data_IF_679781027037
#
_entry.id   IF_679781027037
#
_cell.length_a   1.000
_cell.length_b   1.000
_cell.length_c   1.000
_cell.angle_alpha   90.00
_cell.angle_beta   90.00
_cell.angle_gamma   90.00
#
_symmetry.space_group_name_H-M   'P 1'
#
loop_
_entity.id
_entity.type
_entity.pdbx_description
1 polymer ?
#
# COMPACT_ATOMS: atom_id res chain seq x y z
N UNK A 1 -36.38 27.41 18.52
CA UNK A 1 -36.39 27.95 17.24
C UNK A 1 -36.11 27.04 16.37
N UNK A 2 -36.99 26.39 15.46
CA UNK A 2 -36.78 25.02 14.28
C UNK A 2 -35.25 25.19 13.45
N UNK A 3 -34.68 24.60 13.24
CA UNK A 3 -33.84 24.48 11.82
C UNK A 3 -34.11 23.67 10.87
N UNK A 4 -34.61 24.29 9.92
CA UNK A 4 -35.41 23.01 9.07
C UNK A 4 -34.42 22.04 7.88
N UNK A 5 -34.47 21.31 7.72
CA UNK A 5 -34.16 20.19 6.89
C UNK A 5 -34.09 20.59 5.63
N UNK A 6 -33.27 21.11 4.41
CA UNK A 6 -33.21 21.71 3.25
C UNK A 6 -31.47 21.72 2.31
N UNK A 7 -31.34 20.39 2.30
CA UNK A 7 -30.33 20.13 1.81
C UNK A 7 -29.68 18.72 0.61
N UNK A 8 -30.65 17.90 1.27
CA UNK A 8 -30.50 16.64 0.59
C UNK A 8 -31.51 16.21 -0.29
N UNK A 9 -32.49 17.08 -0.79
CA UNK A 9 -33.05 17.18 -2.26
C UNK A 9 -33.03 16.99 -3.68
N UNK A 10 -31.84 17.83 -4.04
CA UNK A 10 -31.39 18.46 -5.39
C UNK A 10 -31.01 17.35 -5.89
N UNK A 11 -30.12 16.44 -5.48
CA UNK A 11 -29.08 15.60 -6.17
C UNK A 11 -30.04 14.04 -6.25
N UNK A 12 -31.35 13.70 -5.42
CA UNK A 12 -32.16 12.80 -5.92
C UNK A 12 -32.95 12.86 -6.87
N UNK A 13 -33.62 14.38 -7.46
CA UNK A 13 -34.57 14.86 -8.53
C UNK A 13 -33.42 14.72 -9.97
N UNK A 14 -32.69 14.86 -9.77
CA UNK A 14 -32.08 14.55 -10.88
C UNK A 14 -31.27 13.42 -11.27
N UNK A 15 -31.00 12.57 -10.38
CA UNK A 15 -31.39 10.89 -11.17
C UNK A 15 -32.48 10.23 -11.43
N UNK A 16 -33.46 11.02 -10.63
CA UNK A 16 -34.94 10.33 -11.16
C UNK A 16 -35.19 10.88 -12.59
N UNK A 17 -35.06 12.09 -12.77
CA UNK A 17 -34.61 12.81 -14.14
C UNK A 17 -34.23 12.13 -15.39
N UNK A 18 -32.70 11.76 -14.84
CA UNK A 18 -31.98 11.31 -15.84
C UNK A 18 -32.56 9.60 -16.31
N UNK A 19 -33.19 8.69 -14.99
CA UNK A 19 -33.50 7.61 -14.97
C UNK A 19 -34.77 7.36 -15.86
N UNK A 20 -35.68 8.45 -15.82
CA UNK A 20 -36.89 8.53 -16.48
C UNK A 20 -36.48 8.64 -18.14
N UNK A 21 -35.35 9.20 -18.22
CA UNK A 21 -35.49 10.18 -18.99
C UNK A 21 -34.57 8.73 -20.13
N UNK A 22 -33.82 7.99 -19.76
CA UNK A 22 -33.11 7.10 -20.51
C UNK A 22 -34.13 5.98 -20.49
N UNK A 23 -34.80 5.43 -19.76
CA UNK A 23 -35.89 4.61 -20.18
C UNK A 23 -36.87 4.91 -21.07
N UNK A 24 -37.50 6.12 -21.15
CA UNK A 24 -38.31 6.24 -22.12
C UNK A 24 -37.64 6.52 -23.61
N UNK A 25 -36.70 6.91 -23.62
CA UNK A 25 -35.45 7.37 -24.80
C UNK A 25 -35.26 5.70 -25.13
N UNK A 26 -35.21 4.55 -24.62
CA UNK A 26 -34.88 3.26 -24.76
C UNK A 26 -36.32 2.41 -25.40
N UNK A 27 -37.36 3.07 -24.78
CA UNK A 27 -38.55 2.43 -25.33
C UNK A 27 -39.41 3.23 -26.34
N UNK A 28 -38.85 4.37 -26.88
CA UNK A 28 -39.10 4.98 -27.68
C UNK A 28 -38.81 4.19 -28.94
N UNK A 29 -37.24 3.51 -28.43
CA UNK A 29 -36.59 3.12 -29.98
C UNK A 29 -36.82 1.36 -29.69
N UNK A 30 -38.36 1.03 -28.98
CA UNK A 30 -38.55 0.03 -28.96
C UNK A 30 -37.41 -1.12 -28.57
N UNK A 31 -36.32 -1.29 -27.79
CA UNK A 31 -34.93 -1.25 -27.61
C UNK A 31 -35.67 -2.39 -26.48
N UNK A 32 -35.05 -3.15 -26.02
CA UNK A 32 -34.88 -4.39 -24.86
C UNK A 32 -33.54 -3.89 -24.24
N UNK A 33 -33.44 -4.02 -22.77
CA UNK A 33 -31.74 -3.84 -22.32
C UNK A 33 -31.02 -4.34 -22.35
N UNK A 34 -31.20 -5.40 -23.29
CA UNK A 34 -29.97 -6.07 -24.31
C UNK A 34 -29.88 -5.71 -25.47
N UNK A 35 -30.40 -4.92 -26.09
CA UNK A 35 -30.39 -4.09 -27.01
C UNK A 35 -30.16 -2.65 -27.26
N UNK A 36 -30.03 -1.71 -26.03
CA UNK A 36 -29.53 -0.91 -25.41
C UNK A 36 -28.10 -0.98 -25.15
N UNK A 37 -27.96 -2.33 -24.45
CA UNK A 37 -26.32 -2.69 -23.93
C UNK A 37 -25.50 -2.82 -25.37
N UNK A 38 -25.99 -3.44 -26.28
CA UNK A 38 -25.13 -3.57 -27.56
C UNK A 38 -24.85 -2.45 -28.37
N UNK A 39 -25.95 -1.49 -28.25
CA UNK A 39 -25.79 -0.29 -29.26
C UNK A 39 -25.11 0.87 -28.37
N UNK A 40 -25.00 0.65 -27.12
CA UNK A 40 -23.87 1.23 -25.80
C UNK A 40 -22.54 0.98 -26.71
N UNK A 41 -22.66 -0.18 -26.39
CA UNK A 41 -20.82 -0.86 -26.86
C UNK A 41 -20.90 -1.17 -28.11
N UNK A 42 -21.58 -0.68 -29.14
CA UNK A 42 -20.60 -0.17 -30.46
C UNK A 42 -20.51 1.28 -30.47
N UNK A 43 -21.32 2.11 -29.46
CA UNK A 43 -21.05 3.73 -29.73
C UNK A 43 -19.22 4.09 -29.31
N UNK A 44 -19.59 3.00 -28.02
CA UNK A 44 -17.83 3.10 -27.18
C UNK A 44 -16.92 2.56 -27.95
N UNK A 45 -17.06 1.18 -28.82
CA UNK A 45 -15.91 1.20 -29.98
C UNK A 45 -15.82 2.16 -30.69
N UNK A 46 -16.48 2.82 -31.44
CA UNK A 46 -16.37 3.56 -32.35
C UNK A 46 -15.86 4.87 -31.44
N UNK A 47 -15.63 5.13 -30.45
CA UNK A 47 -14.80 6.05 -29.56
C UNK A 47 -13.33 5.54 -29.72
N UNK A 48 -12.94 4.34 -30.12
CA UNK A 48 -12.24 3.77 -29.85
C UNK A 48 -11.80 3.26 -27.81
N UNK A 49 -12.97 3.50 -27.18
CA UNK A 49 -13.00 3.00 -25.94
C UNK A 49 -13.47 1.57 -25.25
N UNK A 50 -12.75 0.91 -24.21
CA UNK A 50 -13.14 -0.39 -23.92
C UNK A 50 -14.62 -0.36 -23.05
N UNK A 51 -15.13 -0.43 -23.48
CA UNK A 51 -16.95 -0.62 -22.97
C UNK A 51 -16.64 -2.44 -22.22
N UNK A 52 -17.28 -2.41 -20.98
CA UNK A 52 -17.71 -3.77 -20.54
C UNK A 52 -18.32 -4.55 -21.31
N UNK A 53 -18.24 -6.02 -21.26
CA UNK A 53 -19.36 -6.91 -21.58
C UNK A 53 -20.53 -6.52 -21.80
N UNK A 54 -21.59 -6.91 -23.02
CA UNK A 54 -22.67 -6.70 -23.30
C UNK A 54 -24.11 -6.85 -22.15
N UNK A 55 -23.67 -8.09 -21.08
CA UNK A 55 -24.03 -8.63 -19.77
C UNK A 55 -24.08 -7.48 -18.88
N UNK A 56 -22.76 -7.22 -18.81
CA UNK A 56 -22.10 -6.07 -17.41
C UNK A 56 -22.93 -4.43 -17.73
N UNK A 57 -22.64 -4.01 -19.37
CA UNK A 57 -23.77 -2.64 -19.76
C UNK A 57 -25.06 -2.93 -19.41
N UNK A 58 -25.48 -4.65 -19.31
CA UNK A 58 -27.26 -4.67 -19.53
C UNK A 58 -27.29 -4.37 -18.21
N UNK A 59 -26.83 -4.84 -16.88
CA UNK A 59 -27.05 -4.48 -15.70
C UNK A 59 -26.63 -3.25 -15.09
N UNK A 60 -25.90 -2.08 -15.94
CA UNK A 60 -25.72 -0.83 -15.62
C UNK A 60 -26.72 -0.35 -15.97
N UNK A 61 -27.29 -0.32 -17.31
CA UNK A 61 -28.32 0.19 -17.77
C UNK A 61 -29.50 0.30 -16.82
N UNK A 62 -30.21 -1.32 -16.72
CA UNK A 62 -30.95 -1.76 -15.70
C UNK A 62 -31.00 -0.52 -14.41
N UNK A 63 -29.30 -0.44 -13.63
CA UNK A 63 -29.60 0.34 -12.19
C UNK A 63 -29.56 1.62 -12.68
N UNK A 64 -29.07 2.46 -13.85
CA UNK A 64 -29.11 3.61 -14.42
C UNK A 64 -30.70 3.63 -14.47
N UNK A 65 -31.65 3.22 -15.31
CA UNK A 65 -32.72 3.20 -15.59
C UNK A 65 -33.64 3.33 -14.15
N UNK A 66 -33.36 2.52 -13.28
CA UNK A 66 -34.26 2.12 -11.55
C UNK A 66 -33.63 3.55 -11.05
N UNK A 67 -32.60 4.04 -10.95
CA UNK A 67 -32.31 5.45 -10.03
C UNK A 67 -31.69 5.06 -8.80
N UNK A 68 -30.97 3.23 -9.29
CA UNK A 68 -30.12 3.19 -8.57
C UNK A 68 -28.67 3.65 -8.00
N UNK A 69 -28.21 3.79 -9.30
CA UNK A 69 -26.89 4.78 -9.36
C UNK A 69 -26.87 5.68 -10.77
N UNK A 70 -25.99 7.11 -10.18
CA UNK A 70 -26.00 7.32 -11.56
C UNK A 70 -25.03 7.14 -12.66
N UNK A 71 -25.15 7.50 -13.73
CA UNK A 71 -24.16 7.29 -14.52
C UNK A 71 -23.37 8.75 -14.47
N UNK A 72 -22.30 8.15 -14.78
CA UNK A 72 -21.11 9.04 -14.88
C UNK A 72 -20.34 9.78 -16.22
N UNK A 73 -19.70 10.77 -15.85
CA UNK A 73 -19.39 11.32 -17.14
C UNK A 73 -19.32 10.83 -18.23
N UNK A 74 -18.37 9.67 -17.94
CA UNK A 74 -17.96 9.13 -19.60
C UNK A 74 -19.21 8.15 -19.75
N UNK A 75 -20.08 8.22 -18.95
CA UNK A 75 -21.46 6.68 -19.21
C UNK A 75 -22.48 7.98 -20.25
N UNK A 76 -22.53 9.07 -19.34
CA UNK A 76 -23.64 10.06 -19.98
C UNK A 76 -23.21 10.48 -21.44
N UNK A 77 -22.07 10.94 -21.71
CA UNK A 77 -21.51 11.39 -23.10
C UNK A 77 -21.77 10.33 -24.06
N UNK A 78 -21.46 8.99 -23.82
CA UNK A 78 -22.18 8.12 -24.47
C UNK A 78 -23.77 7.84 -24.61
N UNK A 79 -24.08 7.93 -23.81
CA UNK A 79 -25.78 7.75 -23.27
C UNK A 79 -26.05 8.70 -24.49
N UNK A 80 -25.68 10.08 -24.46
CA UNK A 80 -25.77 10.82 -25.37
C UNK A 80 -25.73 10.81 -26.64
N UNK A 81 -24.70 10.15 -26.94
CA UNK A 81 -24.45 9.97 -28.69
C UNK A 81 -25.53 8.89 -29.08
N UNK A 82 -25.66 7.65 -27.74
CA UNK A 82 -26.63 6.81 -28.40
C UNK A 82 -27.86 7.46 -28.51
N UNK A 83 -28.23 7.75 -27.74
CA UNK A 83 -29.92 8.58 -27.78
C UNK A 83 -30.02 10.13 -28.50
N UNK A 84 -29.13 10.09 -28.77
CA UNK A 84 -29.11 11.78 -29.51
C UNK A 84 -29.80 13.00 -28.83
N UNK A 85 -29.28 12.54 -27.59
CA UNK A 85 -29.61 13.41 -26.53
C UNK A 85 -28.52 14.29 -26.25
N UNK A 86 -27.68 15.62 -26.22
CA UNK A 86 -27.30 15.92 -25.54
C UNK A 86 -27.20 16.98 -24.53
N UNK A 87 -28.30 17.05 -24.25
CA UNK A 87 -28.88 17.39 -23.10
C UNK A 87 -28.77 16.74 -22.03
N UNK A 88 -28.34 15.35 -21.88
CA UNK A 88 -27.76 14.29 -21.11
C UNK A 88 -26.12 14.27 -20.85
N UNK A 89 -25.81 14.65 -21.78
CA UNK A 89 -24.05 15.47 -21.20
C UNK A 89 -24.08 16.54 -20.74
N UNK A 90 -25.11 17.97 -21.18
CA UNK A 90 -24.94 19.10 -20.54
C UNK A 90 -25.65 18.96 -19.27
N UNK A 91 -26.37 17.80 -18.72
CA UNK A 91 -26.65 17.80 -17.48
C UNK A 91 -25.56 17.59 -16.33
N UNK A 92 -24.23 17.59 -16.60
CA UNK A 92 -23.41 17.23 -15.67
C UNK A 92 -22.03 18.78 -16.07
N UNK A 93 -22.39 19.07 -17.47
CA UNK A 93 -21.33 20.11 -17.52
C UNK A 93 -21.74 21.67 -16.27
N UNK A 94 -23.30 21.26 -15.64
CA UNK A 94 -24.00 22.40 -15.18
C UNK A 94 -23.60 21.95 -13.77
N UNK A 95 -23.10 20.93 -13.46
CA UNK A 95 -22.52 20.22 -12.66
C UNK A 95 -21.04 20.27 -12.09
N UNK A 96 -20.52 20.19 -13.16
CA UNK A 96 -18.69 20.58 -13.55
C UNK A 96 -18.84 22.00 -12.90
N UNK A 97 -19.61 23.23 -13.26
CA UNK A 97 -19.83 24.96 -13.00
C UNK A 97 -19.64 24.27 -11.31
N UNK A 98 -20.63 23.71 -10.90
CA UNK A 98 -21.11 23.60 -9.36
C UNK A 98 -19.82 23.38 -8.84
N UNK A 99 -19.39 21.58 -9.78
CA UNK A 99 -17.89 21.52 -9.30
C UNK A 99 -16.95 22.44 -9.50
N UNK A 100 -17.26 23.78 -9.38
CA UNK A 100 -16.04 24.28 -9.41
C UNK A 100 -14.39 23.83 -8.60
N UNK A 101 -13.27 24.15 -9.09
CA UNK A 101 -12.36 23.69 -8.32
C UNK A 101 -12.08 24.47 -6.63
N UNK A 102 -12.95 25.39 -6.56
CA UNK A 102 -13.41 26.38 -4.93
C UNK A 102 -14.36 24.74 -4.26
N UNK A 103 -15.24 24.06 -4.88
CA UNK A 103 -16.21 23.74 -4.43
C UNK A 103 -15.40 21.86 -4.05
N UNK A 104 -14.52 22.03 -5.25
CA UNK A 104 -13.85 20.40 -4.70
C UNK A 104 -12.73 20.78 -3.58
N UNK A 105 -12.30 21.79 -3.39
CA UNK A 105 -11.47 22.29 -2.46
C UNK A 105 -12.26 21.89 -1.00
N UNK A 106 -12.97 23.05 -1.14
CA UNK A 106 -13.99 23.26 -0.07
C UNK A 106 -14.54 21.81 0.73
N UNK A 107 -14.84 21.08 0.08
CA UNK A 107 -15.17 19.35 0.39
C UNK A 107 -14.20 18.65 0.63
N UNK A 108 -13.03 18.66 0.21
CA UNK A 108 -11.82 17.78 0.62
C UNK A 108 -11.32 18.63 1.98
N UNK A 109 -11.26 19.55 2.07
CA UNK A 109 -11.01 20.46 3.22
C UNK A 109 -11.98 19.90 4.65
N UNK A 110 -13.40 20.13 3.89
CA UNK A 110 -14.23 19.52 5.03
C UNK A 110 -14.14 18.30 5.67
N UNK A 111 -14.17 17.29 4.73
CA UNK A 111 -13.85 16.20 4.69
C UNK A 111 -12.52 15.79 6.06
N UNK A 112 -11.68 16.42 5.37
CA UNK A 112 -10.20 16.58 5.89
C UNK A 112 -10.56 16.93 8.08
N UNK A 113 -10.76 17.93 7.87
CA UNK A 113 -11.29 18.59 9.51
C UNK A 113 -11.92 17.67 10.18
N UNK A 114 -13.28 17.00 9.05
CA UNK A 114 -14.03 15.78 9.96
C UNK A 114 -13.31 14.56 10.92
N UNK A 115 -11.95 14.43 10.26
CA UNK A 115 -11.08 13.72 11.15
C UNK A 115 -10.86 13.87 12.08
N UNK A 116 -11.38 13.85 13.51
CA UNK A 116 -11.71 14.23 14.67
C UNK A 116 -10.84 12.77 15.81
N UNK A 117 -10.56 13.34 16.40
CA UNK A 117 -10.05 12.20 17.76
C UNK A 117 -10.24 10.89 17.59
N UNK A 118 -11.77 10.22 17.35
CA UNK A 118 -12.11 9.08 17.55
C UNK A 118 -12.32 8.67 15.85
N UNK A 119 -11.90 9.44 14.59
CA UNK A 119 -11.37 8.96 13.53
C UNK A 119 -10.18 8.66 13.72
N UNK A 120 -9.34 9.42 14.29
CA UNK A 120 -7.95 8.96 14.12
C UNK A 120 -7.42 7.35 15.21
N UNK A 121 -8.73 6.93 15.81
CA UNK A 121 -8.07 5.77 17.02
C UNK A 121 -9.02 5.03 15.31
N UNK A 122 -9.89 4.86 14.88
CA UNK A 122 -10.45 4.46 14.19
C UNK A 122 -9.21 4.04 13.07
N UNK A 123 -8.99 4.64 12.56
CA UNK A 123 -7.17 4.47 11.55
C UNK A 123 -6.65 3.95 12.27
N UNK A 124 -6.26 3.73 13.43
CA UNK A 124 -5.23 3.54 14.22
C UNK A 124 -5.67 1.75 14.31
N UNK A 125 -7.14 1.62 14.81
CA UNK A 125 -7.04 0.13 14.37
C UNK A 125 -7.25 -0.21 13.46
N UNK A 126 -7.80 0.47 12.09
CA UNK A 126 -7.08 -0.49 10.83
C UNK A 126 -5.88 -0.82 10.57
N UNK A 127 -5.14 -0.30 11.03
CA UNK A 127 -3.39 -0.09 10.85
C UNK A 127 -3.04 -1.18 11.59
N UNK A 128 -3.61 -1.44 12.62
CA UNK A 128 -2.90 -2.71 13.61
C UNK A 128 -3.73 -3.96 13.25
N UNK A 129 -4.85 -3.54 12.65
CA UNK A 129 -5.58 -5.00 11.85
C UNK A 129 -5.07 -5.45 10.31
N UNK A 130 -4.74 -4.60 9.43
CA UNK A 130 -3.80 -4.39 8.55
C UNK A 130 -2.24 -5.47 8.59
N UNK A 131 -1.77 -4.83 9.41
CA UNK A 131 -0.57 -5.54 10.08
C UNK A 131 -0.85 -6.98 10.44
N UNK A 132 -1.97 -7.06 11.13
CA UNK A 132 -1.95 -8.61 11.36
C UNK A 132 -2.56 -9.19 10.34
N UNK A 133 -3.64 -8.94 9.20
CA UNK A 133 -3.51 -9.80 8.52
C UNK A 133 -2.63 -9.77 7.09
N UNK A 134 -1.73 -8.60 7.10
CA UNK A 134 -0.36 -8.69 6.35
C UNK A 134 0.68 -9.90 7.06
N UNK A 135 0.79 -10.19 8.13
CA UNK A 135 1.58 -11.33 9.28
C UNK A 135 1.08 -12.51 8.75
N UNK A 136 -0.11 -12.76 8.62
CA UNK A 136 -1.35 -14.22 8.64
C UNK A 136 -0.97 -14.65 6.91
N UNK A 137 -1.53 -13.27 5.89
CA UNK A 137 -2.11 -13.80 4.80
C UNK A 137 -1.00 -13.14 3.71
N UNK A 138 -0.19 -12.10 4.39
CA UNK A 138 0.99 -11.57 3.04
C UNK A 138 0.49 -10.05 2.59
N UNK A 139 1.27 -9.64 1.68
CA UNK A 139 0.75 -8.64 0.70
C UNK A 139 0.10 -9.47 -0.40
N UNK A 140 -0.43 -10.20 -0.57
CA UNK A 140 -1.34 -11.15 -1.14
C UNK A 140 -2.53 -10.57 -0.91
N UNK A 141 -2.68 -10.78 0.61
CA UNK A 141 -4.37 -10.64 0.97
C UNK A 141 -4.59 -9.62 1.23
N UNK A 142 -3.62 -8.21 1.97
CA UNK A 142 -3.69 -7.34 2.48
C UNK A 142 -3.36 -6.00 1.85
N UNK A 143 -2.74 -6.06 0.56
CA UNK A 143 -1.96 -5.32 0.05
C UNK A 143 -2.93 -3.88 -0.78
N UNK A 144 -4.12 -4.67 -1.29
CA UNK A 144 -5.42 -3.65 -1.88
C UNK A 144 -5.54 -2.39 -0.29
N UNK A 145 -5.89 -3.11 0.62
CA UNK A 145 -6.44 -2.77 1.55
C UNK A 145 -6.23 -1.15 2.30
N UNK A 146 -4.49 -1.21 2.47
CA UNK A 146 -3.24 -0.96 2.45
C UNK A 146 -2.99 0.23 1.38
N UNK A 147 -3.38 -0.11 0.57
CA UNK A 147 -2.91 0.72 -0.58
C UNK A 147 -4.04 1.83 -0.58
N UNK A 148 -5.11 1.27 -0.45
CA UNK A 148 -6.01 2.64 -0.60
C UNK A 148 -6.41 3.41 1.15
N UNK A 149 -5.66 2.78 1.93
CA UNK A 149 -5.52 3.51 3.15
C UNK A 149 -4.75 4.19 3.13
N UNK A 150 -3.53 4.13 2.21
CA UNK A 150 -2.56 5.47 1.83
C UNK A 150 -2.70 6.23 1.00
N UNK A 151 -4.06 5.89 -0.17
CA UNK A 151 -4.39 7.08 -0.62
C UNK A 151 -5.08 8.10 0.10
N UNK A 152 -6.53 7.40 1.13
CA UNK A 152 -6.96 8.26 1.76
C UNK A 152 -6.40 9.03 2.73
N UNK A 153 -5.55 8.57 3.46
CA UNK A 153 -4.30 9.41 4.44
C UNK A 153 -3.45 10.42 3.59
N UNK A 154 -3.04 10.05 2.13
CA UNK A 154 -2.28 11.38 1.91
C UNK A 154 -3.14 12.17 1.85
N UNK A 155 -4.69 12.16 0.76
CA UNK A 155 -5.66 12.84 0.54
C UNK A 155 -5.84 13.58 1.95
N UNK A 156 -6.15 13.13 2.92
CA UNK A 156 -6.85 13.68 4.03
C UNK A 156 -5.34 14.54 4.50
N UNK A 157 -4.17 14.56 4.66
CA UNK A 157 -2.88 15.12 4.94
C UNK A 157 -2.56 16.06 3.93
N UNK A 158 -3.30 16.37 2.61
CA UNK A 158 -2.47 17.26 1.82
C UNK A 158 -3.91 18.69 2.50
N UNK A 159 -4.99 17.94 2.59
CA UNK A 159 -6.02 18.95 2.84
C UNK A 159 -6.52 19.28 4.38
N UNK A 160 -5.67 19.08 5.42
CA UNK A 160 -5.91 19.44 6.84
C UNK A 160 -5.37 20.57 7.26
N UNK A 161 -5.57 21.84 7.05
CA UNK A 161 -5.08 22.57 7.86
C UNK A 161 -5.11 23.39 8.80
N UNK A 162 -5.23 22.17 10.29
CA UNK A 162 -4.73 22.38 11.29
C UNK A 162 -3.27 21.67 11.77
N UNK A 163 -2.44 22.79 12.43
CA UNK A 163 -1.19 22.00 11.78
C UNK A 163 -0.83 20.80 13.02
N UNK A 164 -1.83 20.95 14.16
CA UNK A 164 -1.38 19.89 15.11
C UNK A 164 -2.48 18.30 14.48
N UNK A 165 -3.42 18.73 14.11
CA UNK A 165 -4.15 17.56 13.55
C UNK A 165 -3.28 16.81 12.13
N UNK A 166 -2.93 17.46 11.27
CA UNK A 166 -2.07 17.47 10.28
C UNK A 166 -0.59 16.64 10.75
N UNK A 167 0.07 16.86 11.98
CA UNK A 167 1.40 16.43 12.39
C UNK A 167 0.87 14.87 12.53
N UNK A 168 -0.79 14.29 13.44
CA UNK A 168 -0.86 13.33 13.49
C UNK A 168 -1.74 12.47 12.70
N UNK A 169 -2.11 13.03 11.83
CA UNK A 169 -2.63 11.97 10.48
C UNK A 169 -0.98 11.86 9.71
N UNK A 170 -0.18 13.08 9.97
CA UNK A 170 0.86 12.55 8.88
C UNK A 170 2.17 11.24 9.81
N UNK A 171 1.47 11.20 10.83
CA UNK A 171 2.03 9.75 11.48
C UNK A 171 1.35 8.70 11.26
N UNK A 172 0.07 8.88 10.92
CA UNK A 172 -0.21 7.94 10.52
C UNK A 172 -0.29 7.23 9.17
N UNK A 173 0.15 8.58 8.62
CA UNK A 173 0.40 8.21 6.95
C UNK A 173 1.87 7.39 6.54
N UNK A 174 2.98 7.96 7.43
CA UNK A 174 4.10 7.29 7.63
C UNK A 174 3.58 5.78 8.11
N UNK A 175 3.35 5.59 9.29
CA UNK A 175 3.32 3.53 9.34
C UNK A 175 2.20 2.87 8.17
N UNK A 176 1.73 3.24 7.46
CA UNK A 176 0.84 3.06 6.47
C UNK A 176 1.65 2.73 5.24
N UNK A 177 2.64 3.79 5.19
CA UNK A 177 3.75 4.12 3.97
C UNK A 177 4.55 2.68 4.36
N UNK A 178 5.75 2.52 5.42
CA UNK A 178 6.11 1.96 6.23
C UNK A 178 5.48 0.43 5.72
N UNK A 179 4.29 -0.08 6.27
CA UNK A 179 3.98 -1.24 5.68
C UNK A 179 3.70 -1.58 4.62
N UNK A 180 2.84 -0.52 3.63
CA UNK A 180 3.10 -0.84 1.68
C UNK A 180 3.95 -0.55 1.37
N UNK A 181 4.90 -0.08 2.14
CA UNK A 181 6.63 -0.49 1.46
C UNK A 181 7.12 -2.20 1.37
N UNK A 182 6.94 -2.62 2.81
CA UNK A 182 7.37 -3.66 3.19
C UNK A 182 6.66 -4.83 2.32
N UNK A 183 5.33 -4.71 1.80
CA UNK A 183 4.29 -4.98 1.34
C UNK A 183 4.61 -5.27 -0.72
N UNK A 184 5.51 -4.25 -0.82
CA UNK A 184 5.59 -4.17 -2.42
C UNK A 184 6.45 -4.84 -2.22
N UNK A 185 7.84 -4.56 -1.72
CA UNK A 185 9.02 -5.26 -1.44
C UNK A 185 9.07 -6.98 -1.47
N UNK A 186 8.19 -6.88 -0.42
CA UNK A 186 7.66 -8.86 -0.57
C UNK A 186 7.29 -8.81 -2.18
N UNK A 187 6.48 -8.53 -2.56
CA UNK A 187 5.63 -8.64 -3.90
C UNK A 187 6.60 -8.57 -5.09
N UNK A 188 8.42 -8.32 -4.75
CA UNK A 188 9.02 -7.99 -5.62
C UNK A 188 9.00 -6.63 -6.66
N UNK A 189 7.99 -6.13 -6.53
CA UNK A 189 7.57 -4.39 -6.36
C UNK A 189 8.61 -3.53 -6.36
N UNK A 190 10.13 -3.47 -6.56
CA UNK A 190 10.60 -2.82 -5.93
C UNK A 190 10.71 -1.05 -6.40
N UNK A 191 10.45 -0.78 -7.38
CA UNK A 191 9.96 0.92 -7.85
C UNK A 191 8.89 1.09 -6.97
N UNK A 192 7.90 0.27 -6.47
CA UNK A 192 6.82 0.36 -5.53
C UNK A 192 7.15 0.67 -4.20
N UNK A 193 7.92 -0.13 -3.83
CA UNK A 193 8.30 -0.15 -1.93
C UNK A 193 9.55 0.85 -1.92
N UNK A 194 10.39 1.38 -3.14
CA UNK A 194 11.00 2.23 -2.92
C UNK A 194 10.56 3.77 -2.70
N UNK A 195 9.09 3.97 -3.97
CA UNK A 195 8.53 5.35 -3.28
C UNK A 195 7.77 5.53 -2.27
N UNK A 196 7.23 4.19 -1.58
CA UNK A 196 6.44 3.84 -0.57
C UNK A 196 7.03 4.28 0.46
N UNK A 197 8.37 3.94 0.83
CA UNK A 197 9.44 3.78 1.31
C UNK A 197 9.64 5.58 2.07
N UNK A 198 10.16 6.09 0.42
CA UNK A 198 10.20 7.01 0.39
C UNK A 198 8.92 8.54 1.45
N UNK A 199 7.72 8.04 0.81
CA UNK A 199 6.77 9.02 1.08
C UNK A 199 6.80 8.15 2.86
N UNK A 200 7.33 7.60 3.28
CA UNK A 200 6.86 6.93 4.58
C UNK A 200 7.98 8.43 5.23
N UNK A 201 9.36 8.10 4.41
CA UNK A 201 10.18 9.06 5.29
C UNK A 201 10.00 10.97 5.24
N UNK A 202 9.33 11.30 4.14
CA UNK A 202 8.67 12.34 4.22
C UNK A 202 7.54 12.56 5.31
N UNK A 203 6.89 12.00 5.45
CA UNK A 203 5.78 11.83 6.57
C UNK A 203 6.38 11.64 7.98
N UNK A 204 7.43 10.81 7.91
CA UNK A 204 8.15 10.85 9.23
C UNK A 204 8.81 11.98 9.73
N UNK A 205 9.37 13.07 8.90
CA UNK A 205 10.18 14.20 9.08
C UNK A 205 9.15 15.44 9.55
N UNK A 206 7.92 14.86 8.50
CA UNK A 206 7.05 16.25 8.84
C UNK A 206 6.34 15.98 10.32
N UNK A 207 6.06 14.38 10.79
CA UNK A 207 5.95 14.07 12.23
C UNK A 207 6.86 14.61 13.10
N UNK A 208 8.11 14.20 12.86
CA UNK A 208 9.05 14.94 13.85
C UNK A 208 9.43 13.40 14.60
N UNK A 209 9.82 12.34 13.45
CA UNK A 209 9.66 10.72 13.83
C UNK A 209 10.69 10.46 13.52
N UNK A 210 11.87 10.99 13.95
CA UNK A 210 13.55 10.04 13.93
C UNK A 210 13.49 8.55 13.18
N UNK A 211 12.55 8.08 14.46
CA UNK A 211 12.98 6.52 14.40
C UNK A 211 12.27 6.11 12.67
N UNK A 212 10.32 6.61 12.62
CA UNK A 212 10.29 6.26 11.36
C UNK A 212 11.16 6.56 10.35
N UNK A 213 11.51 8.36 10.37
CA UNK A 213 12.57 8.17 9.32
C UNK A 213 13.56 7.10 8.93
N UNK A 214 14.61 6.79 9.97
CA UNK A 214 15.62 5.63 9.71
C UNK A 214 15.29 4.67 9.24
N UNK A 215 13.64 4.02 9.53
CA UNK A 215 13.42 3.14 9.01
C UNK A 215 12.84 3.07 7.47
N UNK A 216 12.45 4.24 7.09
CA UNK A 216 11.42 4.36 5.83
C UNK A 216 13.40 4.69 4.93
N UNK A 217 14.35 5.04 5.42
CA UNK A 217 15.58 4.67 4.83
C UNK A 217 16.51 3.74 4.64
N UNK A 218 15.56 3.08 5.44
CA UNK A 218 16.42 0.94 5.24
C UNK A 218 15.69 0.48 4.65
N UNK A 219 14.23 0.67 4.53
CA UNK A 219 13.47 0.28 3.37
C UNK A 219 13.82 0.68 2.05
N UNK A 220 14.10 2.06 1.67
CA UNK A 220 14.99 2.35 0.58
C UNK A 220 15.66 1.92 -0.04
N UNK A 221 16.75 2.05 0.76
CA UNK A 221 17.71 0.87 0.75
C UNK A 221 17.95 -0.55 0.38
N UNK A 222 17.18 -0.92 1.27
CA UNK A 222 17.16 -2.11 0.81
C UNK A 222 16.03 -2.33 -0.64
N UNK A 223 15.44 -1.72 -1.18
CA UNK A 223 15.10 -1.74 -2.42
C UNK A 223 15.57 -1.40 -3.43
N UNK A 224 17.02 0.00 -3.12
CA UNK A 224 17.82 -0.17 -4.22
C UNK A 224 18.69 -1.30 -4.49
N UNK A 225 19.14 -2.07 -2.92
CA UNK A 225 19.80 -3.38 -3.08
C UNK A 225 19.57 -4.44 -3.64
N UNK A 226 18.49 -4.78 -3.25
CA UNK A 226 17.40 -5.56 -4.20
C UNK A 226 17.67 -5.43 -5.92
N UNK A 227 17.80 -3.99 -6.01
CA UNK A 227 17.97 -3.73 -7.66
C UNK A 227 19.23 -3.74 -8.10
N UNK A 228 20.32 -3.99 -7.44
CA UNK A 228 21.28 -4.59 -8.13
C UNK A 228 22.19 -2.40 -7.62
N UNK A 229 21.52 -2.13 -6.95
CA UNK A 229 21.85 -0.73 -6.73
C UNK A 229 22.72 -0.13 -5.35
N UNK A 230 24.02 -0.84 -5.48
CA UNK A 230 24.29 -0.21 -3.89
C UNK A 230 25.14 0.98 -3.52
N UNK A 231 25.47 1.91 -4.68
CA UNK A 231 25.97 3.52 -4.42
C UNK A 231 24.71 4.03 -3.69
N UNK A 232 23.54 3.46 -4.82
CA UNK A 232 22.24 4.15 -4.51
C UNK A 232 21.69 3.95 -3.07
N UNK A 233 21.63 2.74 -2.80
CA UNK A 233 21.40 2.24 -1.02
C UNK A 233 22.29 3.08 -0.23
N UNK A 234 23.73 3.35 -0.50
CA UNK A 234 24.26 4.14 0.78
C UNK A 234 24.57 5.44 1.04
N UNK A 235 23.83 5.95 -0.69
CA UNK A 235 23.29 7.48 -0.82
C UNK A 235 22.41 8.01 -0.34
N UNK A 236 21.08 6.90 -0.06
CA UNK A 236 19.88 7.40 0.43
C UNK A 236 20.33 7.37 1.87
N UNK A 237 20.69 6.66 2.66
CA UNK A 237 21.11 6.38 4.18
C UNK A 237 22.19 8.10 4.87
N UNK A 238 22.96 8.58 3.45
CA UNK A 238 23.37 9.59 4.31
C UNK A 238 21.96 10.77 4.90
N UNK A 239 21.13 10.92 4.24
CA UNK A 239 20.28 12.03 5.10
C UNK A 239 19.24 11.19 6.12
N UNK A 240 20.05 10.11 6.76
CA UNK A 240 19.45 9.70 7.45
C UNK A 240 19.68 10.57 9.18
N UNK A 241 18.94 10.60 10.43
CA UNK A 241 19.44 10.66 11.51
C UNK A 241 21.06 10.95 12.26
N UNK A 242 21.33 11.71 12.64
CA UNK A 242 22.81 11.66 13.16
C UNK A 242 22.92 11.15 14.42
N UNK A 243 22.00 10.93 15.64
CA UNK A 243 21.62 10.30 16.68
C UNK A 243 20.83 9.24 16.94
N UNK A 244 20.60 8.94 18.12
CA UNK A 244 19.46 8.06 18.72
C UNK A 244 18.90 7.04 18.10
N UNK A 245 17.87 6.50 17.58
CA UNK A 245 17.11 5.42 17.75
C UNK A 245 17.08 5.47 16.00
N UNK A 246 16.36 6.59 15.66
CA UNK A 246 16.64 6.53 13.92
C UNK A 246 18.07 6.21 13.40
N UNK A 247 18.70 7.03 14.05
CA UNK A 247 20.46 6.61 13.49
C UNK A 247 21.21 5.06 13.61
N UNK A 248 20.07 4.64 14.58
CA UNK A 248 20.42 2.70 14.87
C UNK A 248 19.55 2.17 13.61
N UNK A 249 18.40 2.66 13.27
CA UNK A 249 18.18 2.24 11.83
C UNK A 249 18.76 2.29 11.04
N UNK A 250 19.71 3.30 10.74
CA UNK A 250 20.61 3.59 9.56
C UNK A 250 21.98 2.93 9.32
N UNK A 251 22.26 2.32 10.91
CA UNK A 251 23.27 1.82 11.01
C UNK A 251 23.06 0.36 10.94
N UNK A 252 21.70 -0.18 11.03
CA UNK A 252 20.65 -1.41 10.29
C UNK A 252 21.23 -1.40 8.93
N UNK A 253 20.88 -0.69 8.27
CA UNK A 253 20.50 -0.61 6.87
C UNK A 253 22.22 -0.65 6.04
N UNK A 254 22.75 0.22 6.47
CA UNK A 254 24.78 0.18 6.25
C UNK A 254 25.24 -1.52 6.69
N UNK A 255 24.86 -1.99 7.55
CA UNK A 255 25.36 -3.41 8.12
C UNK A 255 24.55 -4.21 6.83
N UNK A 256 23.60 -4.07 6.46
CA UNK A 256 22.86 -5.08 5.67
C UNK A 256 23.79 -4.71 4.06
N UNK A 257 24.03 -3.70 4.31
CA UNK A 257 24.48 -3.46 2.69
C UNK A 257 25.99 -3.75 2.68
N UNK A 258 27.06 -3.41 4.18
CA UNK A 258 28.43 -4.42 4.18
C UNK A 258 28.04 -5.49 4.03
N UNK A 259 27.43 -6.70 4.66
CA UNK A 259 27.58 -7.81 4.37
C UNK A 259 26.85 -8.29 2.95
N UNK A 260 25.76 -7.99 2.42
CA UNK A 260 25.74 -7.74 0.67
C UNK A 260 26.64 -7.60 -0.31
N UNK A 261 27.84 -6.59 0.14
CA UNK A 261 29.21 -6.28 -0.77
C UNK A 261 30.65 -7.15 -0.36
N UNK A 262 30.16 -7.86 1.03
CA UNK A 262 31.21 -9.38 0.99
C UNK A 262 31.91 -8.68 2.16
N UNK A 263 31.57 -7.30 3.13
CA UNK A 263 31.92 -7.21 4.31
C UNK A 263 31.68 -7.46 5.59
N UNK A 264 31.38 -8.61 5.57
CA UNK A 264 30.78 -9.20 6.79
C UNK A 264 31.25 -8.89 8.32
N UNK A 265 32.36 -8.53 7.98
CA UNK A 265 33.33 -7.95 9.58
C UNK A 265 32.84 -6.36 9.90
N UNK A 266 32.63 -6.11 8.92
CA UNK A 266 32.05 -4.30 8.91
C UNK A 266 30.67 -4.54 9.34
N UNK A 267 29.89 -4.92 8.82
CA UNK A 267 28.47 -5.04 9.09
C UNK A 267 28.24 -6.10 10.39
N UNK A 268 29.12 -6.71 11.24
CA UNK A 268 29.17 -6.96 12.50
C UNK A 268 29.17 -5.75 13.47
N UNK A 269 30.49 -4.93 13.13
CA UNK A 269 30.55 -3.65 13.95
C UNK A 269 29.49 -3.10 13.83
N UNK A 270 29.06 -2.82 13.14
CA UNK A 270 27.62 -1.70 12.45
C UNK A 270 26.68 -2.43 13.56
N UNK A 271 26.32 -3.44 13.35
CA UNK A 271 25.34 -4.27 14.38
C UNK A 271 25.22 -3.99 15.81
N UNK A 272 26.58 -3.99 15.77
CA UNK A 272 27.24 -4.09 17.67
C UNK A 272 26.45 -2.38 17.77
N UNK A 273 27.07 -1.41 16.87
CA UNK A 273 26.81 0.00 17.52
C UNK A 273 25.39 0.37 17.59
N UNK A 274 24.53 -0.28 16.89
CA UNK A 274 23.22 0.08 16.66
C UNK A 274 22.43 -0.94 17.76
N UNK A 275 23.02 -2.30 18.47
CA UNK A 275 21.95 -2.74 19.27
C UNK A 275 21.73 -2.14 20.61
N UNK A 276 22.89 -1.29 21.37
CA UNK A 276 22.72 -0.49 22.44
C UNK A 276 21.58 0.79 22.32
N UNK A 277 21.37 1.06 21.17
CA UNK A 277 20.21 2.00 20.35
C UNK A 277 19.10 2.00 20.23
N UNK A 278 19.40 0.93 19.87
CA UNK A 278 17.64 0.53 19.07
C UNK A 278 16.82 0.06 19.83
N UNK A 279 16.71 -0.64 21.05
CA UNK A 279 15.81 -1.17 21.89
C UNK A 279 14.33 -1.82 21.31
N UNK A 280 13.69 -2.64 21.88
CA UNK A 280 12.51 -3.10 21.49
C UNK A 280 11.55 -1.56 21.39
N UNK A 281 11.81 -1.14 19.44
CA UNK A 281 11.05 -0.07 19.22
C UNK A 281 10.01 -0.40 19.12
N UNK A 282 8.58 -0.16 19.88
CA UNK A 282 7.30 0.01 19.21
C UNK A 282 7.00 1.54 18.83
N UNK A 283 6.59 1.29 17.79
CA UNK A 283 5.58 2.20 16.66
C UNK A 283 5.13 3.46 17.80
N UNK A 284 5.76 4.88 17.62
CA UNK A 284 4.28 5.96 18.41
C UNK A 284 3.28 5.91 18.04
N UNK A 285 2.46 5.23 17.23
CA UNK A 285 1.87 5.77 16.58
C UNK A 285 0.57 4.01 16.69
N UNK A 286 0.97 2.76 16.79
CA UNK A 286 0.18 1.50 16.68
C UNK A 286 0.82 0.41 17.13
N UNK A 287 1.89 1.11 18.39
CA UNK A 287 2.37 -0.23 19.23
C UNK A 287 2.97 -1.44 18.64
N UNK A 288 2.65 -0.70 17.00
CA UNK A 288 3.87 -2.22 16.61
C UNK A 288 5.14 -2.54 17.03
N UNK A 289 5.60 -3.82 17.28
CA UNK A 289 6.88 -4.05 17.81
C UNK A 289 7.51 -4.29 16.08
N UNK A 290 8.41 -3.93 16.11
CA UNK A 290 9.33 -3.55 15.16
C UNK A 290 10.86 -5.59 15.31
N UNK A 291 11.24 -6.03 14.19
CA UNK A 291 12.43 -7.11 14.46
C UNK A 291 12.98 -6.31 15.45
N UNK A 292 13.39 -7.31 16.20
CA UNK A 292 14.84 -6.96 17.43
C UNK A 292 15.83 -7.08 16.38
N UNK A 293 16.55 -6.12 16.64
CA UNK A 293 18.35 -5.49 15.70
C UNK A 293 18.66 -6.98 16.30
N UNK A 294 18.88 -7.72 17.17
CA UNK A 294 19.39 -9.29 16.67
C UNK A 294 18.86 -10.53 15.83
N UNK A 295 17.30 -10.22 15.89
CA UNK A 295 17.28 -11.02 14.53
C UNK A 295 17.48 -10.76 13.42
N UNK A 296 18.05 -9.54 13.07
CA UNK A 296 17.71 -9.13 11.95
C UNK A 296 19.70 -9.08 11.57
N UNK A 297 19.96 -9.17 12.52
CA UNK A 297 21.47 -9.40 12.29
C UNK A 297 21.61 -10.98 12.19
N UNK A 298 21.08 -11.80 12.68
CA UNK A 298 21.34 -13.10 12.54
C UNK A 298 20.91 -13.44 11.04
N UNK A 299 19.98 -12.65 10.77
CA UNK A 299 19.30 -13.00 9.28
C UNK A 299 20.60 -12.97 8.06
N UNK A 300 21.31 -11.53 8.43
CA UNK A 300 22.16 -11.01 7.75
C UNK A 300 23.36 -11.87 7.30
N UNK A 301 23.78 -12.11 8.62
CA UNK A 301 25.62 -12.71 9.06
C UNK A 301 25.68 -13.95 9.26
N UNK A 302 24.21 -15.24 9.34
CA UNK A 302 24.13 -16.22 9.41
C UNK A 302 25.08 -17.28 8.52
N UNK A 303 25.62 -16.75 7.18
CA UNK A 303 26.58 -17.21 6.03
C UNK A 303 28.10 -17.24 6.86
N UNK A 304 28.14 -16.30 7.53
CA UNK A 304 29.34 -16.10 7.96
C UNK A 304 30.00 -16.04 9.72
N UNK A 305 29.13 -16.63 10.04
CA UNK A 305 29.02 -16.42 11.75
C UNK A 305 27.87 -17.56 12.36
N UNK A 306 28.98 -18.32 13.45
CA UNK A 306 28.07 -19.29 13.37
C UNK A 306 26.95 -19.51 14.47
N UNK A 307 27.67 -18.31 15.54
CA UNK A 307 26.34 -17.59 16.67
C UNK A 307 25.13 -16.99 16.19
N UNK A 308 25.37 -16.54 14.75
CA UNK A 308 24.19 -15.97 13.80
C UNK A 308 23.33 -16.69 13.17
N UNK A 309 23.90 -18.08 12.58
CA UNK A 309 23.05 -19.38 12.48
C UNK A 309 22.40 -19.82 13.39
N UNK A 310 23.06 -19.85 14.38
CA UNK A 310 21.82 -20.78 15.51
C UNK A 310 20.96 -19.66 16.15
N UNK A 311 21.24 -18.85 16.00
CA UNK A 311 19.96 -17.91 16.45
C UNK A 311 19.37 -17.92 15.63
N UNK A 312 19.39 -17.85 13.91
CA UNK A 312 18.20 -17.78 13.21
C UNK A 312 17.70 -18.81 12.86
N UNK A 313 18.29 -20.36 13.01
CA UNK A 313 17.84 -21.90 13.37
C UNK A 313 16.91 -21.61 14.95
N UNK A 314 17.10 -21.07 15.52
CA UNK A 314 15.97 -21.11 16.66
C UNK A 314 15.11 -20.00 16.19
N UNK A 315 14.65 -18.88 16.01
CA UNK A 315 14.26 -18.04 15.55
C UNK A 315 12.88 -18.46 14.61
N UNK A 316 13.45 -19.67 13.35
CA UNK A 316 12.29 -19.84 12.53
C UNK A 316 11.30 -21.34 12.94
N UNK A 317 12.14 -21.33 13.89
CA UNK A 317 11.23 -22.23 14.76
C UNK A 317 10.35 -22.07 16.02
N UNK A 318 10.15 -20.28 15.96
CA UNK A 318 9.20 -19.37 17.37
C UNK A 318 7.98 -20.02 16.48
N UNK A 319 7.18 -20.37 17.05
CA UNK A 319 5.53 -20.52 17.14
C UNK A 319 4.70 -19.31 16.77
N UNK A 320 5.14 -18.43 17.46
CA UNK A 320 4.54 -17.00 17.83
C UNK A 320 4.98 -16.58 16.28
N UNK A 321 6.14 -16.31 15.71
CA UNK A 321 6.95 -15.74 13.97
C UNK A 321 5.55 -15.87 12.94
N UNK A 322 5.04 -14.52 12.86
CA UNK A 322 4.10 -14.60 11.87
C UNK A 322 4.96 -15.15 10.22
N UNK A 323 3.82 -15.67 9.56
CA UNK A 323 4.14 -16.67 8.91
C UNK A 323 5.41 -15.59 7.32
N UNK A 324 4.85 -14.29 6.92
CA UNK A 324 5.72 -13.55 6.44
C UNK A 324 6.69 -13.91 6.65
N UNK A 325 7.14 -13.48 7.88
CA UNK A 325 8.39 -13.34 8.79
C UNK A 325 9.28 -14.85 8.54
N UNK A 326 8.53 -16.06 9.34
CA UNK A 326 8.82 -16.90 8.53
C UNK A 326 9.26 -17.59 7.52
N UNK A 327 8.41 -17.30 6.65
CA UNK A 327 8.88 -17.49 5.14
C UNK A 327 10.41 -17.03 4.41
N UNK A 328 10.50 -15.63 4.88
CA UNK A 328 11.79 -15.01 5.00
C UNK A 328 12.78 -15.23 5.41
N UNK A 329 12.79 -15.46 6.82
CA UNK A 329 13.87 -16.29 7.51
C UNK A 329 14.29 -17.63 7.43
N UNK A 330 13.23 -18.54 7.00
CA UNK A 330 13.70 -19.77 6.17
C UNK A 330 14.19 -19.82 4.97
N UNK A 331 14.48 -18.72 4.21
CA UNK A 331 14.88 -18.35 2.83
C UNK A 331 16.32 -17.85 2.87
N UNK A 332 16.09 -17.01 4.22
CA UNK A 332 17.58 -16.92 4.37
C UNK A 332 18.34 -17.78 5.56
N UNK A 333 17.60 -18.59 6.01
CA UNK A 333 18.63 -19.88 6.17
C UNK A 333 19.01 -20.70 5.26
N UNK A 334 18.51 -21.03 4.58
CA UNK A 334 18.51 -21.70 3.20
C UNK A 334 19.51 -21.31 2.57
N UNK A 335 19.89 -19.71 2.32
CA UNK A 335 20.56 -19.67 1.53
C UNK A 335 22.07 -19.43 2.47
N UNK A 336 21.99 -19.21 3.36
CA UNK A 336 23.43 -19.10 4.58
C UNK A 336 23.63 -20.50 4.52
N UNK A 337 23.07 -22.04 4.71
CA UNK A 337 23.30 -23.11 4.63
C UNK A 337 24.11 -23.38 2.97
N UNK A 338 23.43 -23.18 2.59
CA UNK A 338 23.88 -23.35 0.89
C UNK A 338 24.80 -22.82 0.93
N UNK A 339 25.57 -21.74 1.21
CA UNK A 339 26.70 -21.40 1.51
C UNK A 339 27.96 -21.90 2.16
N UNK A 340 27.57 -22.41 3.53
CA UNK A 340 28.52 -23.36 4.59
C UNK A 340 28.61 -24.69 4.06
N UNK A 341 27.70 -24.85 2.60
CA UNK A 341 27.83 -26.30 2.05
C UNK A 341 26.85 -27.45 2.34
N UNK A 342 26.12 -27.21 3.60
CA UNK A 342 25.30 -27.52 4.57
C UNK A 342 23.89 -27.80 2.96
N UNK A 343 24.01 -28.55 2.31
CA UNK A 343 22.99 -28.37 0.81
C UNK A 343 21.84 -29.50 1.81
N UNK A 344 21.57 -30.74 2.03
CA UNK A 344 20.44 -31.11 2.88
C UNK A 344 19.88 -30.23 3.82
N UNK A 345 20.40 -30.21 4.45
CA UNK A 345 19.38 -28.92 5.47
C UNK A 345 19.14 -27.96 4.64
N UNK A 346 20.22 -27.33 3.83
CA UNK A 346 19.32 -25.90 2.90
C UNK A 346 18.11 -26.30 2.35
N UNK A 347 18.30 -27.52 1.36
CA UNK A 347 17.35 -27.88 1.02
C UNK A 347 15.68 -28.02 1.76
N UNK A 348 16.05 -28.47 2.52
CA UNK A 348 14.84 -28.35 3.60
C UNK A 348 14.52 -27.18 4.00
N UNK A 349 15.12 -26.68 4.39
CA UNK A 349 14.55 -25.13 4.59
C UNK A 349 13.71 -23.88 3.76
N UNK A 350 14.79 -24.29 2.67
CA UNK A 350 14.25 -24.06 1.05
C UNK A 350 12.69 -24.64 0.57
N UNK A 351 12.52 -25.87 0.80
CA UNK A 351 10.98 -26.82 0.27
C UNK A 351 10.12 -25.69 1.72
N UNK A 352 10.57 -25.39 2.93
CA UNK A 352 9.51 -25.34 3.76
C UNK A 352 9.55 -23.92 3.62
N UNK A 353 10.79 -23.04 3.52
CA UNK A 353 10.26 -21.72 3.13
C UNK A 353 8.86 -21.14 1.81
N UNK A 354 9.67 -21.93 0.74
CA UNK A 354 8.62 -22.19 -0.52
C UNK A 354 7.31 -22.24 -0.37
N UNK A 355 6.82 -23.72 0.81
CA UNK A 355 5.43 -24.07 0.58
C UNK A 355 4.46 -23.02 2.02
N UNK A 356 5.49 -22.04 2.43
CA UNK A 356 4.39 -21.23 2.82
C UNK A 356 4.99 -19.79 1.93
N UNK A 357 5.79 -19.42 0.75
CA UNK A 357 5.76 -18.27 0.52
C UNK A 357 4.35 -18.15 -0.39
N UNK A 358 4.15 -19.73 -1.01
CA UNK A 358 2.90 -20.57 -1.68
C UNK A 358 1.87 -19.78 -0.96
N UNK A 359 1.35 -20.55 -0.19
CA UNK A 359 0.12 -19.85 1.19
C UNK A 359 0.34 -18.27 1.16
N UNK A 360 1.12 -17.55 1.10
CA UNK A 360 1.11 -16.04 1.55
C UNK A 360 1.18 -15.44 0.03
N UNK A 361 1.53 -15.77 -0.75
CA UNK A 361 1.92 -14.61 -2.33
C UNK A 361 3.21 -14.18 -2.36
N UNK A 362 4.44 -14.50 -1.35
CA UNK A 362 5.63 -14.14 -1.48
C UNK A 362 6.54 -14.58 -2.65
N UNK A 363 6.52 -13.18 -3.53
CA UNK A 363 7.01 -13.25 -5.13
C UNK A 363 8.53 -13.10 -4.45
N UNK A 364 9.36 -12.24 -3.85
CA UNK A 364 10.33 -11.98 -2.91
C UNK A 364 10.86 -13.38 -2.81
N UNK A 365 10.35 -14.28 -1.65
CA UNK A 365 10.71 -15.29 -1.01
C UNK A 365 11.10 -16.66 -1.92
N UNK A 366 10.00 -16.33 -3.46
CA UNK A 366 10.16 -17.75 -4.44
C UNK A 366 11.67 -17.16 -5.40
N UNK A 367 11.78 -15.82 -5.59
CA UNK A 367 12.95 -15.56 -5.93
C UNK A 367 14.36 -15.52 -5.65
N UNK A 368 14.40 -15.39 -4.20
CA UNK A 368 15.67 -15.52 -3.56
C UNK A 368 15.88 -17.10 -3.84
N UNK A 369 15.06 -17.67 -3.67
CA UNK A 369 15.01 -19.55 -3.55
C UNK A 369 15.45 -19.96 -5.24
N UNK A 370 15.39 -19.01 -6.21
CA UNK A 370 15.95 -19.45 -7.53
C UNK A 370 16.34 -19.04 -7.88
N UNK A 371 17.64 -17.97 -7.75
CA UNK A 371 19.07 -17.20 -8.51
C UNK A 371 20.26 -18.09 -7.59
N UNK A 372 20.32 -19.19 -6.45
CA UNK A 372 20.99 -19.64 -6.29
C UNK A 372 20.93 -20.93 -6.16
N UNK A 373 20.26 -21.38 -7.25
CA UNK A 373 20.35 -22.89 -7.74
C UNK A 373 20.86 -22.62 -9.43
N UNK A 374 21.66 -21.75 -9.35
CA UNK A 374 22.26 -21.90 -10.89
C UNK A 374 23.83 -22.06 -10.57
#
# INVERSE_FOLDING_TARGET
MTLAPGTDKIGVVDVERIAGTLRSERLARSWSLSDAARELGAVAARQGRVAGSPASLRTQLSRWENGRVAPDASSLALLAELFERPDLAATQAGHEEEGSGAARLRSAVARAAAVDDDAVEALRAQLVAHTGLDGTLGAAGAGAVVAAQLEHLADTVAHTCDPARRRVVTGLLCEVALLGGWQAFDQDALDVAHRRHRTAHDAARLAGDDVSAGQALAGQSAALLAAGLPQEAEAVLRDGPAGGPGAAWVRIARAQLRAATGDAAGAATLFDAAADAAGAHRSAVTDVVWPPVARIRDATLAAHDDRALDGLRETVEDPDLPARDRARLRAQLALALLARGAREEAAEQARRARALADGIGSHRVRRLLTQDTR
#
